data_IF_941160227364
#
_entry.id   IF_941160227364
#
_cell.length_a   1.000
_cell.length_b   1.000
_cell.length_c   1.000
_cell.angle_alpha   90.00
_cell.angle_beta   90.00
_cell.angle_gamma   90.00
#
_symmetry.space_group_name_H-M   'P 1'
#
loop_
_entity.id
_entity.type
_entity.pdbx_description
1 polymer ?
#
# COMPACT_ATOMS: atom_id res chain seq x y z
N UNK A 1 71.74 6.46 -61.03
CA UNK A 1 72.72 6.46 -59.81
C UNK A 1 71.60 6.46 -58.59
N UNK A 2 70.76 5.56 -58.33
CA UNK A 2 71.37 4.63 -56.95
C UNK A 2 71.30 4.81 -55.51
N UNK A 3 70.19 4.51 -55.05
CA UNK A 3 70.37 4.13 -53.64
C UNK A 3 70.17 5.30 -52.18
N UNK A 4 69.24 5.39 -51.17
CA UNK A 4 69.43 4.62 -50.35
C UNK A 4 68.23 5.09 -49.87
N UNK A 5 67.54 3.45 -49.31
CA UNK A 5 66.29 3.26 -48.85
C UNK A 5 66.40 3.42 -46.64
N UNK A 6 65.52 4.41 -46.08
CA UNK A 6 65.43 4.31 -44.96
C UNK A 6 64.39 3.84 -44.45
N UNK A 7 63.98 2.54 -43.66
CA UNK A 7 62.92 1.75 -43.40
C UNK A 7 62.26 2.36 -42.02
N UNK A 8 60.95 3.73 -41.71
CA UNK A 8 60.23 3.72 -40.75
C UNK A 8 59.41 2.87 -40.16
N UNK A 9 59.62 2.12 -39.29
CA UNK A 9 59.35 0.90 -38.60
C UNK A 9 57.85 1.81 -38.00
N UNK A 10 56.35 1.94 -38.56
CA UNK A 10 55.60 2.09 -37.64
C UNK A 10 54.72 0.60 -37.09
N UNK A 11 54.74 0.69 -35.76
CA UNK A 11 54.22 -0.28 -35.13
C UNK A 11 52.84 -0.48 -34.80
N UNK A 12 51.85 -0.90 -35.41
CA UNK A 12 50.36 -0.89 -35.55
C UNK A 12 50.35 -1.64 -33.86
N UNK A 13 50.18 -0.32 -32.70
CA UNK A 13 49.25 -1.44 -31.81
C UNK A 13 48.08 -1.81 -32.29
N UNK A 14 48.21 -3.25 -31.92
CA UNK A 14 47.03 -4.78 -32.01
C UNK A 14 46.74 -3.89 -30.90
N UNK A 15 45.19 -3.42 -31.04
CA UNK A 15 43.89 -3.35 -30.26
C UNK A 15 43.62 -4.95 -29.90
N UNK A 16 44.32 -5.54 -28.91
CA UNK A 16 43.49 -6.76 -28.57
C UNK A 16 42.04 -6.82 -27.36
N UNK A 17 41.03 -7.73 -28.24
CA UNK A 17 40.00 -7.36 -28.17
C UNK A 17 39.15 -7.03 -26.32
N UNK A 18 38.68 -6.40 -26.46
CA UNK A 18 37.85 -6.05 -25.41
C UNK A 18 36.60 -6.62 -25.70
N UNK A 19 35.95 -7.89 -25.80
CA UNK A 19 34.88 -8.73 -26.36
C UNK A 19 33.51 -8.14 -25.06
N UNK A 20 32.89 -7.70 -26.24
CA UNK A 20 31.28 -6.69 -25.29
C UNK A 20 30.83 -7.56 -24.41
N UNK A 21 31.19 -9.13 -24.30
CA UNK A 21 30.64 -9.83 -23.18
C UNK A 21 31.49 -9.68 -21.71
N UNK A 22 32.55 -9.05 -21.59
CA UNK A 22 33.28 -9.13 -20.61
C UNK A 22 33.09 -7.71 -19.91
N UNK A 23 33.11 -6.80 -20.70
CA UNK A 23 32.27 -4.92 -19.82
C UNK A 23 30.94 -5.21 -19.48
N UNK A 24 30.16 -6.42 -19.94
CA UNK A 24 28.80 -6.43 -19.80
C UNK A 24 28.66 -7.19 -18.33
N UNK A 25 29.34 -8.03 -18.19
CA UNK A 25 29.40 -9.22 -16.76
C UNK A 25 29.99 -8.51 -15.93
N UNK A 26 31.35 -7.61 -16.06
CA UNK A 26 31.52 -6.70 -14.83
C UNK A 26 30.98 -5.55 -14.46
N UNK A 27 29.95 -5.06 -16.00
CA UNK A 27 29.21 -3.49 -15.07
C UNK A 27 27.48 -4.35 -14.13
N UNK A 28 27.18 -5.70 -14.68
CA UNK A 28 26.16 -6.59 -13.95
C UNK A 28 27.37 -6.52 -12.90
N UNK A 29 27.93 -7.31 -12.29
CA UNK A 29 28.46 -7.73 -11.17
C UNK A 29 28.84 -6.69 -9.93
N UNK A 30 28.96 -5.33 -11.04
CA UNK A 30 29.59 -3.88 -9.77
C UNK A 30 28.31 -4.17 -9.50
N UNK A 31 27.33 -3.64 -10.32
CA UNK A 31 25.73 -3.10 -10.29
C UNK A 31 25.22 -4.17 -9.21
N UNK A 32 24.82 -5.36 -8.82
CA UNK A 32 24.38 -6.19 -8.09
C UNK A 32 25.22 -6.14 -7.03
N UNK A 33 26.53 -5.72 -7.03
CA UNK A 33 27.64 -5.47 -5.91
C UNK A 33 27.29 -4.62 -4.54
N UNK A 34 26.94 -3.25 -5.59
CA UNK A 34 27.12 -1.95 -4.87
C UNK A 34 26.21 -1.14 -5.20
N UNK A 35 24.54 -1.65 -6.21
CA UNK A 35 24.08 -0.29 -6.94
C UNK A 35 22.58 -1.16 -6.25
N UNK A 36 22.26 -2.66 -6.97
CA UNK A 36 20.66 -3.36 -6.35
C UNK A 36 21.44 -4.93 -6.00
N UNK A 37 22.01 -4.41 -4.63
CA UNK A 37 22.19 -5.89 -4.02
C UNK A 37 21.54 -6.61 -3.65
N UNK A 38 20.85 -7.91 -4.35
CA UNK A 38 19.50 -8.72 -4.08
C UNK A 38 19.48 -9.34 -2.81
N UNK A 39 18.66 -9.08 -2.14
CA UNK A 39 18.40 -9.36 -0.61
C UNK A 39 18.09 -11.01 -0.93
N UNK A 40 19.25 -11.66 0.21
CA UNK A 40 19.37 -12.50 0.13
C UNK A 40 18.11 -13.23 1.45
N UNK A 41 17.06 -13.60 0.53
CA UNK A 41 16.27 -13.76 1.59
C UNK A 41 16.50 -15.09 2.13
N UNK A 42 17.15 -15.71 3.53
CA UNK A 42 17.65 -16.86 4.48
C UNK A 42 16.25 -17.24 4.94
N UNK A 43 15.64 -18.25 3.81
CA UNK A 43 14.51 -19.18 3.66
C UNK A 43 14.33 -20.04 5.07
N UNK A 44 16.02 -20.34 5.45
CA UNK A 44 16.33 -21.60 6.78
C UNK A 44 16.43 -21.13 7.64
N UNK A 45 15.87 -19.67 8.22
CA UNK A 45 15.85 -19.20 9.57
C UNK A 45 14.20 -18.46 9.72
N UNK A 46 13.18 -19.05 9.49
CA UNK A 46 11.82 -18.53 9.78
C UNK A 46 12.09 -17.57 11.49
N UNK A 47 13.29 -17.81 11.70
CA UNK A 47 12.96 -16.65 13.60
C UNK A 47 13.44 -15.55 13.25
N UNK A 48 13.36 -14.89 12.38
CA UNK A 48 13.77 -13.52 12.32
C UNK A 48 12.13 -12.51 13.03
N UNK A 49 11.53 -12.95 13.09
CA UNK A 49 10.32 -12.91 13.36
C UNK A 49 9.76 -13.19 14.92
N UNK A 50 9.23 -12.06 16.03
CA UNK A 50 8.74 -12.51 16.83
C UNK A 50 7.40 -13.72 17.11
N UNK A 51 6.87 -14.33 17.98
CA UNK A 51 5.66 -15.10 17.71
C UNK A 51 4.88 -14.08 17.46
N UNK A 52 4.76 -13.01 17.57
CA UNK A 52 3.39 -11.95 18.12
C UNK A 52 3.76 -11.27 16.48
N UNK A 53 4.80 -11.10 15.76
CA UNK A 53 5.19 -10.46 14.92
C UNK A 53 4.35 -11.48 13.65
N UNK A 54 4.67 -12.86 13.67
CA UNK A 54 4.05 -13.79 13.19
C UNK A 54 2.87 -14.22 12.92
N UNK A 55 2.37 -14.12 14.21
CA UNK A 55 0.80 -13.90 14.69
C UNK A 55 0.12 -13.02 13.74
N UNK A 56 0.64 -11.47 14.00
CA UNK A 56 0.12 -10.72 13.46
C UNK A 56 0.16 -10.68 11.77
N UNK A 57 1.03 -11.26 11.12
CA UNK A 57 1.63 -11.48 9.68
C UNK A 57 0.64 -12.04 9.02
N UNK A 58 0.46 -13.46 9.65
CA UNK A 58 -0.78 -14.33 9.78
C UNK A 58 -1.88 -13.75 9.43
N UNK A 59 -2.65 -12.95 10.48
CA UNK A 59 -3.81 -12.46 10.57
C UNK A 59 -4.17 -11.51 9.32
N UNK A 60 -3.39 -10.83 8.96
CA UNK A 60 -3.41 -10.21 7.37
C UNK A 60 -2.91 -10.38 6.53
N UNK A 61 -2.63 -11.21 6.14
CA UNK A 61 -2.12 -11.60 4.61
C UNK A 61 -2.90 -11.89 3.50
N UNK A 62 -4.39 -12.30 4.02
CA UNK A 62 -4.81 -12.61 3.17
C UNK A 62 -6.12 -11.33 2.84
N UNK A 63 -6.01 -10.60 3.86
CA UNK A 63 -7.06 -9.19 4.09
C UNK A 63 -6.04 -8.14 2.82
N UNK A 64 -4.28 -8.53 3.05
CA UNK A 64 -3.05 -7.42 2.17
C UNK A 64 -3.53 -8.22 0.93
N UNK A 65 -3.84 -8.93 0.56
CA UNK A 65 -4.25 -9.87 -0.87
C UNK A 65 -5.40 -9.06 -1.40
N UNK A 66 -6.06 -9.23 -0.66
CA UNK A 66 -7.86 -8.10 -0.96
C UNK A 66 -7.51 -6.90 -1.64
N UNK A 67 -6.99 -6.39 -0.60
CA UNK A 67 -6.63 -4.93 -0.52
C UNK A 67 -5.19 -4.58 -1.49
N UNK A 68 -4.63 -4.91 -1.75
CA UNK A 68 -3.67 -4.94 -3.02
C UNK A 68 -4.08 -5.26 -4.02
N UNK A 69 -5.58 -6.75 -4.07
CA UNK A 69 -5.89 -6.65 -5.38
C UNK A 69 -6.88 -5.27 -6.05
N UNK A 70 -7.23 -4.61 -4.94
CA UNK A 70 -8.60 -3.82 -5.38
C UNK A 70 -7.32 -2.38 -5.65
N UNK A 71 -6.19 -2.29 -4.56
CA UNK A 71 -5.80 -1.12 -5.31
C UNK A 71 -5.09 -1.58 -7.06
N UNK A 72 -4.58 -2.32 -7.21
CA UNK A 72 -4.14 -3.04 -8.38
C UNK A 72 -5.09 -2.83 -9.67
N UNK A 73 -6.72 -3.39 -9.00
CA UNK A 73 -7.54 -2.92 -10.16
C UNK A 73 -7.96 -1.31 -10.38
N UNK A 74 -7.86 -0.94 -9.28
CA UNK A 74 -8.11 0.47 -9.89
C UNK A 74 -7.09 1.19 -10.16
N UNK A 75 -5.85 0.92 -10.13
CA UNK A 75 -4.68 1.74 -10.64
C UNK A 75 -4.72 1.29 -12.25
N UNK A 76 -5.13 0.06 -12.42
CA UNK A 76 -4.99 -0.47 -13.91
C UNK A 76 -6.14 0.36 -14.89
N UNK A 77 -7.18 0.88 -13.98
CA UNK A 77 -7.89 1.47 -15.19
C UNK A 77 -7.57 2.67 -15.63
N UNK A 78 -7.44 3.04 -17.14
CA UNK A 78 -6.52 4.13 -17.78
C UNK A 78 -7.89 5.05 -18.01
N UNK A 79 -9.01 4.60 -17.42
CA UNK A 79 -10.28 6.14 -18.39
C UNK A 79 -11.45 5.61 -17.00
N UNK A 80 -12.08 6.21 -17.38
CA UNK A 80 -13.33 5.81 -16.42
C UNK A 80 -14.02 4.68 -16.92
N UNK A 81 -14.63 4.06 -15.98
CA UNK A 81 -14.94 2.47 -16.15
C UNK A 81 -16.60 2.60 -16.31
N UNK A 82 -16.92 1.81 -17.79
CA UNK A 82 -18.33 1.75 -18.35
C UNK A 82 -19.30 1.01 -17.17
N UNK A 83 -20.16 0.79 -17.33
CA UNK A 83 -21.19 -0.37 -16.60
C UNK A 83 -20.57 -1.58 -16.08
N UNK A 84 -19.89 -2.16 -17.62
CA UNK A 84 -19.57 -3.55 -17.33
C UNK A 84 -18.25 -4.04 -16.07
N UNK A 85 -17.03 -2.30 -16.42
CA UNK A 85 -16.12 -2.64 -16.09
C UNK A 85 -16.14 -2.79 -14.07
N UNK A 86 -18.04 -2.00 -13.73
CA UNK A 86 -17.98 -1.40 -12.51
C UNK A 86 -18.27 -3.17 -11.73
N UNK A 87 -19.75 -3.52 -12.53
CA UNK A 87 -20.17 -4.86 -12.61
C UNK A 87 -18.53 -5.72 -12.40
N UNK A 88 -18.09 -5.94 -13.10
CA UNK A 88 -16.96 -6.67 -12.81
C UNK A 88 -16.02 -6.20 -11.89
N UNK A 89 -15.87 -5.13 -11.41
CA UNK A 89 -15.02 -5.05 -9.92
C UNK A 89 -15.57 -4.86 -9.16
N UNK A 90 -17.05 -5.44 -8.87
CA UNK A 90 -17.93 -5.74 -7.79
C UNK A 90 -18.16 -7.25 -7.38
N UNK A 91 -18.02 -7.59 -8.93
CA UNK A 91 -17.85 -9.09 -8.88
C UNK A 91 -16.52 -9.58 -8.40
N UNK A 92 -15.57 -9.21 -8.39
CA UNK A 92 -14.18 -9.42 -8.08
C UNK A 92 -13.92 -8.93 -6.46
N UNK A 93 -14.52 -8.18 -6.09
CA UNK A 93 -14.68 -7.84 -5.03
C UNK A 93 -15.79 -7.50 -3.77
N UNK A 94 -16.48 -8.63 -4.02
CA UNK A 94 -17.97 -9.02 -3.26
C UNK A 94 -17.56 -8.08 -1.95
N UNK A 95 -16.81 -7.45 -1.35
CA UNK A 95 -16.68 -7.29 0.03
C UNK A 95 -16.93 -5.61 0.19
N UNK A 96 -17.30 -5.09 -1.41
CA UNK A 96 -17.29 -3.75 -1.47
C UNK A 96 -18.42 -2.93 -1.16
N UNK A 97 -18.77 -2.17 -0.39
CA UNK A 97 -20.14 -1.86 -0.29
C UNK A 97 -20.73 -0.99 -1.29
N UNK A 98 -19.77 -0.38 -2.52
CA UNK A 98 -19.94 0.08 -3.26
C UNK A 98 -19.28 0.59 -4.31
N UNK A 99 -19.02 1.43 -5.42
CA UNK A 99 -18.43 2.42 -6.36
C UNK A 99 -19.49 3.48 -6.81
N UNK A 100 -18.60 4.84 -6.18
CA UNK A 100 -19.13 6.03 -6.67
C UNK A 100 -18.02 6.70 -7.54
N UNK A 101 -18.77 7.05 -8.68
CA UNK A 101 -18.30 7.98 -9.57
C UNK A 101 -18.39 9.75 -9.06
N UNK A 102 -17.84 10.61 -8.97
CA UNK A 102 -17.99 11.75 -8.53
C UNK A 102 -17.05 12.74 -9.69
N UNK A 103 -18.00 13.95 -9.53
CA UNK A 103 -16.82 14.97 -10.30
C UNK A 103 -15.73 15.37 -9.59
N UNK A 104 -14.98 16.67 -9.81
CA UNK A 104 -13.94 17.54 -9.19
C UNK A 104 -14.51 18.03 -8.09
N UNK A 105 -15.74 18.49 -8.29
CA UNK A 105 -16.23 19.11 -6.78
C UNK A 105 -16.63 17.78 -5.76
N UNK A 106 -16.68 16.74 -5.95
CA UNK A 106 -17.15 15.55 -5.07
C UNK A 106 -18.63 15.46 -4.94
N UNK A 107 -19.31 15.93 -6.01
CA UNK A 107 -20.60 15.74 -6.42
C UNK A 107 -20.94 14.01 -7.38
N UNK A 108 -21.65 13.22 -6.64
CA UNK A 108 -22.02 12.49 -7.08
C UNK A 108 -22.57 12.22 -8.61
N UNK A 109 -22.10 11.85 -9.34
CA UNK A 109 -22.57 11.32 -11.11
C UNK A 109 -23.23 10.05 -11.03
N UNK A 110 -22.68 9.18 -10.55
CA UNK A 110 -23.28 7.48 -10.57
C UNK A 110 -23.14 6.93 -9.28
N UNK A 111 -23.70 6.02 -8.61
CA UNK A 111 -22.93 5.03 -7.76
C UNK A 111 -24.05 3.79 -7.77
N UNK A 112 -23.63 2.67 -7.36
CA UNK A 112 -23.55 1.12 -7.68
C UNK A 112 -23.16 1.19 -6.32
N UNK A 113 -23.95 0.21 -5.46
CA UNK A 113 -25.37 0.68 -5.66
C UNK A 113 -26.13 2.24 -5.71
N UNK A 114 -27.21 1.96 -6.80
CA UNK A 114 -27.61 3.76 -6.32
C UNK A 114 -27.92 4.24 -5.52
N UNK A 115 -28.82 3.71 -4.28
CA UNK A 115 -28.49 3.96 -2.96
C UNK A 115 -27.10 3.70 -2.05
N UNK A 116 -26.59 4.11 -1.49
CA UNK A 116 -25.89 4.38 -0.09
C UNK A 116 -26.12 3.96 0.84
N UNK A 117 -26.27 2.90 2.08
CA UNK A 117 -26.58 2.94 3.22
C UNK A 117 -25.84 3.82 4.08
N UNK A 118 -24.70 4.35 3.42
CA UNK A 118 -23.97 5.21 4.61
C UNK A 118 -24.14 6.25 3.90
N UNK A 119 -24.14 7.55 4.54
CA UNK A 119 -23.82 9.21 3.86
C UNK A 119 -22.61 9.55 4.03
N UNK A 120 -21.75 9.32 2.60
CA UNK A 120 -20.61 9.25 3.09
C UNK A 120 -19.89 11.15 2.06
N UNK A 121 -18.60 11.76 2.77
CA UNK A 121 -18.75 13.17 2.18
C UNK A 121 -17.16 12.50 1.43
N UNK A 122 -17.43 12.83 0.27
CA UNK A 122 -16.28 12.70 -0.69
C UNK A 122 -14.55 13.90 -0.77
N UNK A 123 -14.98 14.62 0.18
CA UNK A 123 -13.92 15.70 0.64
C UNK A 123 -12.56 15.72 0.45
N UNK A 124 -12.61 14.63 1.46
CA UNK A 124 -11.11 14.57 1.85
C UNK A 124 -10.38 13.60 0.94
N UNK A 125 -11.30 13.08 -0.38
CA UNK A 125 -10.47 12.69 -1.79
C UNK A 125 -10.08 14.11 -2.77
N UNK A 126 -10.85 15.06 -2.47
CA UNK A 126 -10.32 16.22 -3.24
C UNK A 126 -8.89 16.67 -3.08
N UNK A 127 -8.40 16.51 -1.73
CA UNK A 127 -6.88 16.93 -1.41
C UNK A 127 -5.68 16.83 -2.81
N UNK A 128 -5.39 17.89 -3.60
CA UNK A 128 -4.33 17.44 -4.14
C UNK A 128 -3.21 16.59 -3.72
N UNK A 129 -2.97 15.40 -4.65
CA UNK A 129 -2.11 14.81 -4.40
C UNK A 129 -0.71 15.10 -4.85
N UNK A 130 0.51 14.94 -4.45
CA UNK A 130 2.15 15.59 -4.22
C UNK A 130 1.85 15.68 -6.11
N UNK A 131 2.44 16.68 -6.59
CA UNK A 131 3.43 17.04 -7.65
C UNK A 131 3.57 15.86 -8.53
N UNK A 132 4.90 15.37 -7.92
CA UNK A 132 5.05 14.12 -8.28
C UNK A 132 4.30 12.53 -8.63
N UNK A 133 3.34 13.15 -7.99
CA UNK A 133 2.17 11.56 -7.69
C UNK A 133 0.66 11.73 -8.18
N UNK A 134 0.13 12.92 -9.28
CA UNK A 134 -0.89 13.80 -9.01
C UNK A 134 -2.16 12.53 -9.59
N UNK A 135 -1.72 11.14 -10.00
CA UNK A 135 -2.35 10.09 -11.13
C UNK A 135 -2.38 9.08 -9.43
N UNK A 136 -1.96 9.32 -8.24
CA UNK A 136 -1.74 8.57 -7.13
C UNK A 136 -3.44 7.93 -6.55
N UNK A 137 -3.68 6.53 -5.96
CA UNK A 137 -4.51 6.29 -5.38
C UNK A 137 -4.50 7.12 -3.66
N UNK A 138 -6.23 8.12 -3.90
CA UNK A 138 -6.33 8.62 -2.17
C UNK A 138 -6.98 8.04 -1.35
N UNK A 139 -7.10 7.63 -0.57
CA UNK A 139 -7.79 7.54 0.84
C UNK A 139 -8.58 8.03 1.73
N UNK A 140 -9.67 8.28 2.64
CA UNK A 140 -9.79 8.80 3.72
C UNK A 140 -10.58 7.18 4.52
N UNK A 141 -10.86 7.37 5.42
CA UNK A 141 -11.64 6.52 6.42
C UNK A 141 -12.76 7.62 7.09
N UNK A 142 -13.84 7.11 7.43
CA UNK A 142 -14.83 7.94 7.72
C UNK A 142 -15.67 7.27 9.12
N UNK A 143 -15.69 7.55 10.02
CA UNK A 143 -16.46 6.79 11.42
C UNK A 143 -18.23 7.60 10.93
N UNK A 144 -19.08 6.76 10.62
CA UNK A 144 -20.09 6.53 10.30
C UNK A 144 -21.11 6.42 11.50
N UNK A 145 -22.71 6.51 11.57
CA UNK A 145 -22.98 6.01 12.87
C UNK A 145 -23.80 4.73 12.54
N UNK A 146 -23.29 4.23 11.49
CA UNK A 146 -23.18 2.59 10.87
C UNK A 146 -21.95 1.77 11.26
N UNK A 147 -21.17 2.60 11.34
CA UNK A 147 -19.95 2.02 11.66
C UNK A 147 -18.96 2.41 10.76
N UNK A 148 -17.29 2.53 10.50
CA UNK A 148 -16.47 3.30 9.72
C UNK A 148 -16.88 3.00 8.67
N UNK A 149 -16.01 3.10 7.46
CA UNK A 149 -16.23 3.19 5.94
C UNK A 149 -14.59 3.43 5.99
N UNK A 150 -14.41 2.73 4.80
CA UNK A 150 -12.77 2.99 4.00
C UNK A 150 -13.62 3.62 2.66
N UNK A 151 -12.61 4.61 2.08
CA UNK A 151 -12.74 4.66 1.30
C UNK A 151 -11.40 4.47 0.16
N UNK A 152 -11.66 4.55 -1.29
CA UNK A 152 -10.41 4.33 -2.48
C UNK A 152 -10.52 4.85 -3.18
N UNK A 153 -9.68 5.89 -3.75
CA UNK A 153 -10.47 6.34 -4.68
C UNK A 153 -9.02 6.82 -5.92
N UNK A 154 -9.31 6.36 -6.96
CA UNK A 154 -8.69 6.65 -8.36
C UNK A 154 -9.10 8.27 -9.16
N UNK A 155 -8.13 8.61 -9.08
CA UNK A 155 -8.29 9.74 -9.91
C UNK A 155 -8.61 9.78 -11.19
N UNK A 156 -9.31 10.99 -12.07
CA UNK A 156 -9.00 10.97 -13.28
C UNK A 156 -8.81 12.14 -14.07
N UNK A 157 -7.85 12.34 -14.59
CA UNK A 157 -7.25 13.89 -14.59
C UNK A 157 -6.86 13.98 -16.27
N UNK A 158 -7.53 15.23 -16.67
CA UNK A 158 -6.94 15.70 -18.09
C UNK A 158 -5.49 16.64 -17.80
N UNK A 159 -4.41 16.68 -18.61
CA UNK A 159 -3.17 17.03 -18.05
C UNK A 159 -3.12 16.95 -16.29
N UNK A 160 -3.16 18.23 -15.81
CA UNK A 160 -2.84 17.78 -14.15
C UNK A 160 -4.07 18.27 -13.58
N UNK A 161 -5.57 18.83 -14.36
CA UNK A 161 -6.58 19.21 -13.33
C UNK A 161 -7.30 17.65 -13.47
N UNK A 162 -8.00 17.43 -12.26
CA UNK A 162 -8.73 16.46 -11.84
C UNK A 162 -9.79 16.43 -12.52
N UNK A 163 -10.73 15.76 -12.89
CA UNK A 163 -11.76 15.97 -13.47
C UNK A 163 -12.98 14.82 -12.95
N UNK A 164 -12.84 13.92 -12.44
CA UNK A 164 -13.19 12.77 -11.53
C UNK A 164 -12.46 11.85 -10.35
N UNK A 165 -13.35 11.21 -9.83
CA UNK A 165 -13.00 9.94 -8.60
C UNK A 165 -13.95 9.07 -8.89
N UNK A 166 -13.12 7.74 -8.93
CA UNK A 166 -14.33 6.78 -8.69
C UNK A 166 -13.41 6.46 -7.35
N UNK A 167 -14.91 5.83 -6.74
CA UNK A 167 -14.75 5.87 -5.28
C UNK A 167 -15.09 4.30 -4.87
N UNK A 168 -14.06 3.38 -4.21
CA UNK A 168 -14.48 1.92 -4.14
C UNK A 168 -14.46 2.22 -2.20
N UNK A 169 -16.20 1.72 -1.49
CA UNK A 169 -15.89 1.72 -0.59
C UNK A 169 -16.53 0.93 0.01
N UNK A 170 -15.85 0.61 1.45
CA UNK A 170 -15.91 -1.07 1.96
C UNK A 170 -15.96 -0.60 3.59
N UNK A 171 -16.67 -1.50 4.23
CA UNK A 171 -16.63 -1.32 5.48
C UNK A 171 -15.82 -2.49 6.27
N UNK A 172 -14.65 -2.36 6.94
CA UNK A 172 -13.74 -3.53 7.47
C UNK A 172 -14.70 -4.67 7.53
N UNK A 173 -15.50 -4.42 8.18
CA UNK A 173 -16.17 -6.24 8.57
C UNK A 173 -16.76 -7.19 7.82
N UNK A 174 -16.53 -6.13 6.07
CA UNK A 174 -16.90 -7.29 4.64
C UNK A 174 -15.42 -8.08 4.58
N UNK A 175 -14.49 -7.81 5.08
CA UNK A 175 -12.95 -8.00 5.01
C UNK A 175 -12.83 -9.35 6.36
N UNK A 176 -13.58 -9.47 7.37
CA UNK A 176 -13.51 -10.24 8.56
C UNK A 176 -12.84 -11.48 8.11
N UNK A 177 -14.39 -12.24 6.88
CA UNK A 177 -13.92 -13.59 6.58
C UNK A 177 -12.62 -14.26 6.27
N UNK A 178 -11.38 -12.93 5.84
CA UNK A 178 -10.09 -13.30 5.42
C UNK A 178 -9.38 -13.01 6.73
N UNK A 179 -9.80 -13.05 8.28
CA UNK A 179 -8.89 -12.84 8.86
C UNK A 179 -8.84 -13.95 9.47
N UNK A 180 -8.04 -14.27 9.59
CA UNK A 180 -7.71 -15.30 10.86
C UNK A 180 -8.01 -14.89 12.40
N UNK A 181 -9.09 -15.07 13.09
CA UNK A 181 -8.72 -14.73 14.89
C UNK A 181 -8.99 -13.38 14.98
N UNK A 182 -10.32 -12.74 14.39
CA UNK A 182 -10.81 -11.57 14.04
C UNK A 182 -10.83 -11.05 15.10
N UNK A 183 -11.62 -11.67 15.80
CA UNK A 183 -11.72 -10.82 17.59
C UNK A 183 -10.07 -10.52 18.20
N UNK A 184 -8.96 -11.19 17.91
CA UNK A 184 -8.35 -11.01 18.25
C UNK A 184 -7.31 -9.52 17.92
N UNK A 185 -7.77 -8.89 16.52
CA UNK A 185 -7.21 -8.12 15.51
C UNK A 185 -8.77 -6.96 16.13
N UNK A 186 -7.36 -5.15 16.12
CA UNK A 186 -7.81 -4.10 16.50
C UNK A 186 -7.14 -3.65 14.66
N UNK A 187 -8.01 -2.65 13.66
CA UNK A 187 -7.13 -1.50 12.91
C UNK A 187 -8.16 -0.46 13.09
N UNK A 188 -7.05 0.56 12.85
CA UNK A 188 -7.40 2.03 12.86
C UNK A 188 -6.48 2.75 12.27
N UNK A 189 -7.17 4.09 11.99
CA UNK A 189 -6.40 5.48 11.23
C UNK A 189 -5.60 6.09 12.72
N UNK A 190 -5.07 6.99 12.53
CA UNK A 190 -4.85 7.54 13.89
C UNK A 190 -5.82 8.38 14.39
N UNK A 191 -7.00 8.40 13.26
CA UNK A 191 -8.03 9.39 13.79
C UNK A 191 -9.40 8.75 14.32
N UNK A 192 -9.54 7.76 13.61
CA UNK A 192 -10.69 6.41 13.17
C UNK A 192 -10.34 5.21 13.50
N UNK A 193 -10.93 4.82 14.73
CA UNK A 193 -10.89 3.07 15.38
C UNK A 193 -11.62 2.27 14.39
N UNK A 194 -11.16 1.53 13.43
CA UNK A 194 -12.18 0.78 12.37
C UNK A 194 -12.60 -0.07 12.67
N UNK A 195 -11.66 -1.15 13.52
CA UNK A 195 -12.32 -2.67 14.21
C UNK A 195 -11.68 -2.74 14.80
N UNK A 196 -12.35 -3.05 16.76
CA UNK A 196 -11.82 -3.40 17.57
C UNK A 196 -11.68 -4.99 18.22
N UNK A 197 -12.08 -5.66 17.56
CA UNK A 197 -12.25 -7.31 17.25
C UNK A 197 -13.16 -7.71 18.53
N UNK A 198 -13.01 -8.41 19.26
CA UNK A 198 -14.09 -8.46 20.62
C UNK A 198 -13.58 -7.77 22.09
N UNK A 199 -12.55 -6.70 21.35
CA UNK A 199 -11.97 -6.41 22.90
C UNK A 199 -12.61 -4.96 22.92
N UNK A 200 -12.56 -4.63 24.39
CA UNK A 200 -12.43 -2.96 24.69
C UNK A 200 -11.69 -2.49 24.46
N UNK A 201 -11.74 -1.52 23.24
CA UNK A 201 -10.93 -0.76 22.52
C UNK A 201 -10.11 0.15 23.94
N UNK A 202 -11.15 1.02 24.81
CA UNK A 202 -10.44 1.86 25.83
C UNK A 202 -9.68 1.07 26.75
N UNK A 203 -9.29 0.02 26.72
CA UNK A 203 -8.49 -1.02 28.05
C UNK A 203 -7.39 -1.22 27.63
N UNK A 204 -7.61 -0.57 26.39
CA UNK A 204 -6.14 -1.61 25.45
C UNK A 204 -5.24 -0.17 25.84
N UNK A 205 -3.98 -0.49 25.65
CA UNK A 205 -2.96 0.48 25.04
C UNK A 205 -2.90 1.48 23.98
N UNK A 206 -3.36 0.69 22.98
CA UNK A 206 -3.62 1.50 21.64
C UNK A 206 -4.48 2.66 22.00
N UNK A 207 -5.60 2.75 22.75
CA UNK A 207 -6.44 3.95 23.27
C UNK A 207 -5.46 5.27 23.12
N UNK A 208 -4.86 4.89 24.36
CA UNK A 208 -3.77 6.14 24.65
C UNK A 208 -2.78 6.31 24.07
N UNK A 209 -2.50 5.89 22.97
CA UNK A 209 -1.27 6.00 21.93
C UNK A 209 -1.30 7.13 21.07
N UNK A 210 -0.73 8.06 20.80
CA UNK A 210 -0.58 9.18 19.93
C UNK A 210 -0.17 8.40 18.15
N UNK A 211 -0.75 8.00 17.84
CA UNK A 211 -0.54 7.72 16.75
C UNK A 211 -0.44 8.05 15.67
N UNK A 212 -0.38 9.61 15.59
CA UNK A 212 0.23 10.50 14.27
C UNK A 212 1.87 10.69 15.07
N UNK A 213 1.88 11.41 15.98
CA UNK A 213 3.35 11.26 16.70
C UNK A 213 4.16 9.50 16.54
N UNK A 214 3.35 8.29 16.51
CA UNK A 214 4.23 7.68 16.41
C UNK A 214 4.58 6.84 15.23
N UNK A 215 3.03 7.12 13.78
CA UNK A 215 3.59 7.04 12.68
C UNK A 215 4.46 7.81 12.09
N UNK A 216 4.98 9.10 12.32
CA UNK A 216 6.19 10.04 11.98
C UNK A 216 7.04 9.10 12.32
N UNK A 217 7.55 8.36 13.19
CA UNK A 217 8.47 7.55 13.40
C UNK A 217 9.18 5.94 12.83
N UNK A 218 7.93 5.25 13.16
CA UNK A 218 7.58 3.57 12.89
C UNK A 218 7.01 3.20 12.04
N UNK A 219 6.93 2.54 11.60
CA UNK A 219 5.63 1.48 10.61
C UNK A 219 5.73 0.19 11.25
N UNK A 220 6.04 -0.03 12.27
CA UNK A 220 5.87 -1.08 13.31
C UNK A 220 6.30 -0.84 14.85
N UNK A 221 5.76 -1.90 15.34
CA UNK A 221 7.01 -2.44 16.96
C UNK A 221 5.35 -2.98 17.56
N UNK A 222 5.80 -2.79 19.32
CA UNK A 222 5.13 -2.56 20.25
C UNK A 222 4.65 -1.78 20.94
N UNK A 223 3.39 -2.10 21.23
CA UNK A 223 2.59 -0.70 22.46
C UNK A 223 2.64 -1.24 23.45
N UNK A 224 3.25 -1.14 24.47
CA UNK A 224 3.02 -1.72 26.16
C UNK A 224 2.25 -0.80 26.90
N UNK A 225 1.21 -1.63 27.86
CA UNK A 225 0.75 -0.97 28.37
C UNK A 225 1.32 -0.03 29.47
N UNK A 226 0.52 1.16 29.86
CA UNK A 226 0.79 1.73 31.21
C UNK A 226 1.75 0.67 32.18
N UNK A 227 2.86 1.40 32.87
CA UNK A 227 2.56 1.01 34.13
C UNK A 227 1.16 0.08 34.81
N UNK A 228 1.43 -1.39 35.66
CA UNK A 228 -0.01 -1.55 36.10
C UNK A 228 -1.23 -2.66 35.31
N UNK A 229 -0.86 -1.76 34.18
CA UNK A 229 -2.02 -2.77 32.97
C UNK A 229 -1.54 -4.00 32.24
N UNK A 230 -2.14 -4.75 32.00
CA UNK A 230 -1.66 -6.01 31.19
C UNK A 230 -2.10 -6.04 29.50
N UNK A 231 -1.31 -6.05 28.54
CA UNK A 231 -1.76 -6.94 27.47
C UNK A 231 -1.00 -5.76 26.68
N UNK A 232 0.25 -6.47 25.96
CA UNK A 232 0.88 -5.55 24.93
C UNK A 232 0.47 -5.59 23.78
N UNK A 233 0.24 -4.69 23.18
CA UNK A 233 -0.19 -4.91 21.60
C UNK A 233 0.89 -5.16 20.38
N UNK A 234 1.10 -6.22 19.26
CA UNK A 234 2.12 -5.59 18.36
C UNK A 234 1.18 -5.21 17.15
N UNK A 235 2.02 -4.19 16.98
CA UNK A 235 1.62 -3.66 15.27
C UNK A 235 1.89 -3.27 14.51
N UNK A 236 1.50 -3.37 12.80
CA UNK A 236 2.19 -2.86 12.21
C UNK A 236 1.06 -1.74 11.37
N UNK A 237 1.95 -0.75 10.67
CA UNK A 237 0.71 0.24 9.39
C UNK A 237 0.94 -0.60 8.03
N UNK A 238 -0.27 -0.68 7.28
CA UNK A 238 -0.25 -0.80 6.15
C UNK A 238 -0.91 0.51 5.11
N UNK A 239 -0.41 0.62 4.32
CA UNK A 239 -0.81 2.37 3.60
C UNK A 239 -1.72 1.69 2.53
N UNK A 240 -2.94 2.29 2.52
CA UNK A 240 -3.75 2.08 1.63
C UNK A 240 -4.08 3.41 0.86
N UNK A 241 -4.10 3.54 -0.21
CA UNK A 241 -4.21 5.26 -1.29
C UNK A 241 -3.72 6.33 -0.54
N UNK A 242 -2.13 5.43 0.31
CA UNK A 242 -1.24 6.74 0.95
C UNK A 242 -2.33 7.05 2.06
N UNK A 243 -3.14 6.72 2.47
CA UNK A 243 -3.39 6.93 3.96
C UNK A 243 -2.89 5.83 5.47
N UNK A 244 -2.65 5.95 6.43
CA UNK A 244 -1.92 4.81 6.79
C UNK A 244 -3.18 3.67 7.80
N UNK A 245 -3.29 2.80 7.26
CA UNK A 245 -4.25 1.81 8.33
C UNK A 245 -2.97 0.97 9.25
N UNK A 246 -3.04 1.02 10.25
CA UNK A 246 -2.42 0.21 11.43
C UNK A 246 -3.64 -1.04 11.89
N UNK A 247 -2.46 -2.19 11.83
CA UNK A 247 -2.69 -3.28 12.05
C UNK A 247 -2.73 -3.62 13.50
N UNK A 248 -2.94 -3.76 14.75
CA UNK A 248 -2.56 -4.27 16.08
C UNK A 248 -3.17 -5.68 16.41
N UNK A 249 -2.37 -6.43 17.38
CA UNK A 249 -3.11 -7.67 17.69
C UNK A 249 -2.43 -7.92 19.47
N UNK A 250 -2.86 -8.58 20.35
CA UNK A 250 -1.91 -8.85 21.39
C UNK A 250 -0.84 -9.68 21.20
N UNK A 251 0.14 -9.48 21.67
CA UNK A 251 1.69 -10.01 21.93
C UNK A 251 1.92 -11.04 22.76
N UNK A 252 1.09 -11.38 23.09
CA UNK A 252 0.75 -12.90 24.02
C UNK A 252 0.09 -13.68 23.44
#
# INVERSE_FOLDING_TARGET
LAAVASFGLILPLSGCGLTDTQAWKSSRRFYYAHVNTPAKLDLSDPAGLSRADSRLASRLMAVDEQLTGLERALEALGTVPDQAAVDELLRRFPWLSGLTLTDAAGAVIAAEPAMSLKQLDYTPLLEPAPESTPRALRAAVQDTPLGPEVLVARPFLVGSELQALLVAAFDFRSLLPYVSTPGDLVVRTPEVLVWSGDLFYEDTPLAGTDWNALLAKRSHGIVEPASGESGSFVWLVRYLGGRPLVFATPAA
#
